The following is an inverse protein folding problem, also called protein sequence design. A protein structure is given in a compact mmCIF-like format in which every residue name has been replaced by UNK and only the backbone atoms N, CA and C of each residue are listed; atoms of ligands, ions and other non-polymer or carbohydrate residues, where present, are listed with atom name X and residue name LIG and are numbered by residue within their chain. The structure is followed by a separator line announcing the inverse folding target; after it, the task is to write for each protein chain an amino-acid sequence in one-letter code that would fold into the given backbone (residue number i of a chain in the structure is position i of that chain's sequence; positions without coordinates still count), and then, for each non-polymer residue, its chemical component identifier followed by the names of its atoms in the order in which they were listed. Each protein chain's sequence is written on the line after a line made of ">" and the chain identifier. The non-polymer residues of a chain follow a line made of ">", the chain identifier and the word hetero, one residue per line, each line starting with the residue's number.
data_IF_117038483245
#
_entry.id   IF_117038483245
#
_cell.length_a   1.000
_cell.length_b   1.000
_cell.length_c   1.000
_cell.angle_alpha   90.00
_cell.angle_beta   90.00
_cell.angle_gamma   90.00
#
_symmetry.space_group_name_H-M   'P 1'
#
loop_
_entity.id
_entity.type
_entity.pdbx_description
1 polymer ?
#
# COMPACT_ATOMS: atom_id res chain seq x y z
N UNK A 1 10.50 -2.87 -6.27
CA UNK A 1 11.62 -2.76 -5.43
C UNK A 1 11.15 -1.67 -4.25
N UNK A 2 10.49 -2.48 -3.11
CA UNK A 2 9.72 -1.78 -2.00
C UNK A 2 11.28 -2.11 -0.46
N UNK A 3 10.95 -1.00 0.19
CA UNK A 3 12.30 -0.48 1.19
C UNK A 3 12.00 0.31 2.22
N UNK A 4 12.08 -0.53 3.75
CA UNK A 4 11.55 0.43 4.45
C UNK A 4 12.63 1.76 4.78
N UNK A 5 13.49 1.61 4.42
CA UNK A 5 14.57 2.99 5.04
C UNK A 5 14.23 3.82 3.30
N UNK A 6 14.32 5.45 3.87
CA UNK A 6 13.66 6.42 2.92
C UNK A 6 15.15 6.57 2.00
N UNK A 7 14.45 7.10 1.01
CA UNK A 7 15.60 7.15 -0.08
C UNK A 7 15.47 8.78 0.05
N UNK A 8 17.19 9.10 -0.22
CA UNK A 8 17.66 10.54 -0.64
C UNK A 8 17.39 10.65 -1.48
N UNK A 9 18.38 11.19 -2.25
CA UNK A 9 18.30 11.93 -3.67
C UNK A 9 19.22 11.22 -4.30
N UNK A 10 20.67 10.99 -3.50
CA UNK A 10 21.74 10.12 -3.81
C UNK A 10 21.45 8.87 -3.93
N UNK A 11 20.82 8.53 -3.19
CA UNK A 11 19.99 7.00 -2.96
C UNK A 11 19.21 6.72 -4.49
N UNK A 12 18.19 7.49 -4.28
CA UNK A 12 17.15 7.52 -5.37
C UNK A 12 17.37 7.33 -6.97
N UNK A 13 18.83 8.31 -7.26
CA UNK A 13 20.20 8.13 -8.43
C UNK A 13 20.45 6.64 -8.61
N UNK A 14 20.76 6.44 -7.77
CA UNK A 14 21.61 4.75 -7.42
C UNK A 14 20.51 3.87 -7.72
N UNK A 15 19.42 4.21 -7.33
CA UNK A 15 18.41 3.15 -7.42
C UNK A 15 18.03 2.95 -8.94
N UNK A 16 17.83 4.20 -9.19
CA UNK A 16 17.61 4.44 -10.99
C UNK A 16 18.88 4.13 -11.73
N UNK A 17 19.98 4.03 -11.67
CA UNK A 17 20.72 3.73 -12.46
C UNK A 17 21.61 2.54 -12.51
N UNK A 18 20.46 1.70 -11.49
CA UNK A 18 20.22 -0.18 -11.37
C UNK A 18 19.28 -0.68 -12.30
N UNK A 19 18.57 0.14 -12.57
CA UNK A 19 17.75 -0.41 -14.03
C UNK A 19 16.45 -0.57 -13.13
N UNK A 20 15.83 -0.01 -12.02
CA UNK A 20 15.07 0.16 -10.99
C UNK A 20 14.05 1.17 -11.74
N UNK A 21 12.63 0.69 -12.24
CA UNK A 21 11.90 2.01 -12.28
C UNK A 21 10.70 2.90 -11.32
N UNK A 22 10.20 1.78 -10.33
CA UNK A 22 9.61 2.04 -9.39
C UNK A 22 9.72 1.78 -7.98
N UNK A 23 9.34 2.35 -7.36
CA UNK A 23 9.63 2.04 -5.85
C UNK A 23 8.70 1.69 -4.79
N UNK A 24 8.07 0.57 -4.14
CA UNK A 24 7.13 0.72 -3.30
C UNK A 24 7.90 1.24 -1.68
N UNK A 25 6.55 2.45 -1.10
CA UNK A 25 6.82 3.00 -0.38
C UNK A 25 5.56 2.65 0.79
N UNK A 26 5.46 3.12 2.46
CA UNK A 26 4.97 3.35 2.83
C UNK A 26 4.45 4.15 3.02
N UNK A 27 2.79 4.12 3.39
CA UNK A 27 2.14 5.38 4.05
C UNK A 27 2.17 5.41 5.62
N UNK A 28 1.33 6.63 5.75
CA UNK A 28 1.47 6.60 7.44
C UNK A 28 1.94 7.52 8.38
N UNK A 29 2.92 8.56 7.66
CA UNK A 29 3.72 9.15 8.09
C UNK A 29 2.83 10.95 8.63
N UNK A 30 1.89 11.27 8.10
CA UNK A 30 0.87 12.23 8.55
C UNK A 30 0.11 11.82 9.94
N UNK A 31 -0.69 10.26 9.71
CA UNK A 31 -1.48 9.86 10.17
C UNK A 31 -1.30 9.50 11.07
N UNK A 32 0.18 8.39 11.31
CA UNK A 32 0.21 7.40 12.35
C UNK A 32 1.72 7.83 12.59
N UNK A 33 2.44 8.67 12.24
CA UNK A 33 4.09 8.91 12.28
C UNK A 33 5.25 8.16 12.53
N UNK A 34 4.27 6.68 11.26
CA UNK A 34 5.67 5.96 11.38
C UNK A 34 6.33 6.27 10.74
N UNK A 35 8.12 5.87 11.25
CA UNK A 35 9.32 6.26 10.64
C UNK A 35 9.92 5.70 9.55
N UNK A 36 8.86 4.77 9.01
CA UNK A 36 9.21 3.93 7.48
C UNK A 36 8.56 4.59 6.20
N UNK A 37 7.57 5.77 6.71
CA UNK A 37 6.68 6.02 5.39
C UNK A 37 6.97 6.62 4.92
N UNK A 38 7.21 6.86 3.84
CA UNK A 38 7.24 8.39 2.91
C UNK A 38 7.00 9.69 3.09
N UNK A 39 7.57 10.50 2.99
CA UNK A 39 7.60 12.01 3.19
C UNK A 39 7.93 12.89 2.06
N UNK A 40 7.13 14.26 2.14
CA UNK A 40 7.41 14.87 0.75
C UNK A 40 8.42 14.99 0.05
N UNK A 41 9.67 14.89 1.21
CA UNK A 41 10.98 15.08 0.68
C UNK A 41 11.32 14.08 0.06
N UNK A 42 11.43 12.82 0.44
CA UNK A 42 11.50 11.50 -0.30
C UNK A 42 10.71 11.86 -1.62
N UNK A 43 9.40 11.99 -1.41
CA UNK A 43 8.86 11.75 -2.82
C UNK A 43 9.39 12.74 -3.73
N UNK A 44 9.73 13.73 -3.53
CA UNK A 44 10.58 15.03 -4.10
C UNK A 44 11.66 14.38 -5.24
N UNK A 45 12.93 13.18 -4.13
CA UNK A 45 13.65 13.11 -4.39
C UNK A 45 13.71 11.66 -5.57
N UNK A 46 12.45 10.64 -5.37
CA UNK A 46 11.84 9.44 -6.50
C UNK A 46 11.74 9.95 -7.49
N UNK A 47 10.61 10.81 -7.57
CA UNK A 47 10.44 11.62 -8.95
C UNK A 47 11.41 12.72 -9.72
N UNK A 48 12.37 13.44 -8.97
CA UNK A 48 13.51 13.93 -9.88
C UNK A 48 14.60 13.14 -10.01
N UNK A 49 15.00 11.63 -9.27
CA UNK A 49 15.38 10.52 -10.60
C UNK A 49 14.54 9.49 -11.44
N UNK A 50 13.43 10.36 -11.58
CA UNK A 50 12.48 9.74 -12.92
C UNK A 50 11.87 8.48 -12.30
N UNK A 51 11.96 7.96 -11.28
CA UNK A 51 11.23 7.14 -10.67
C UNK A 51 9.84 6.78 -10.26
N UNK A 52 9.07 6.05 -10.59
CA UNK A 52 7.65 6.02 -10.07
C UNK A 52 7.63 5.04 -8.85
N UNK A 53 6.22 6.18 -7.90
CA UNK A 53 6.56 5.38 -6.44
C UNK A 53 4.77 4.59 -6.50
N UNK A 54 5.19 3.20 -5.78
CA UNK A 54 3.64 2.31 -5.83
C UNK A 54 3.57 2.45 -4.03
N UNK A 55 2.32 2.99 -3.66
CA UNK A 55 1.69 3.65 -2.34
C UNK A 55 1.44 2.12 -1.45
N UNK A 56 1.86 2.04 -0.22
CA UNK A 56 1.42 0.40 0.24
C UNK A 56 1.26 0.79 1.99
N UNK A 57 0.01 0.66 2.80
CA UNK A 57 -0.56 0.79 3.77
C UNK A 57 -0.60 -0.94 4.51
N UNK A 58 0.55 -0.68 5.40
CA UNK A 58 0.93 -1.62 6.18
C UNK A 58 1.29 -0.70 7.83
N UNK A 59 -0.36 -1.28 8.27
CA UNK A 59 -0.32 -1.04 9.51
C UNK A 59 -0.04 -2.25 10.59
N UNK A 60 -0.61 -3.40 10.73
CA UNK A 60 -0.38 -4.44 11.58
C UNK A 60 -1.02 -5.69 10.86
N UNK A 61 -1.23 -5.52 9.66
CA UNK A 61 -2.34 -6.96 9.61
C UNK A 61 -1.44 -8.31 9.30
N UNK A 62 -0.78 -8.56 10.38
CA UNK A 62 -0.02 -9.86 10.76
C UNK A 62 -0.91 -10.65 11.69
N UNK A 63 -2.37 -10.99 11.93
CA UNK A 63 -2.88 -12.28 11.67
C UNK A 63 -4.63 -11.26 11.61
N UNK A 64 -5.22 -12.68 11.42
CA UNK A 64 -7.07 -12.67 11.14
C UNK A 64 -7.46 -12.06 11.93
N UNK A 65 -7.47 -11.75 13.21
CA UNK A 65 -8.14 -10.83 13.81
C UNK A 65 -8.25 -9.24 13.36
N UNK A 66 -7.02 -8.64 12.38
CA UNK A 66 -7.22 -7.65 12.02
C UNK A 66 -8.25 -7.34 10.88
N UNK A 67 -8.32 -8.09 10.30
CA UNK A 67 -9.08 -8.36 9.32
C UNK A 67 -10.90 -8.56 9.40
N UNK A 68 -11.43 -7.04 9.51
CA UNK A 68 -12.75 -6.70 9.04
C UNK A 68 -13.85 -6.13 8.20
N UNK A 69 -14.61 -5.78 7.81
CA UNK A 69 -15.08 -4.77 6.88
C UNK A 69 -14.57 -3.34 7.55
N UNK A 70 -15.10 -3.05 8.88
CA UNK A 70 -14.83 -1.39 9.81
C UNK A 70 -13.44 -1.00 9.92
N UNK A 71 -12.57 -2.00 10.26
CA UNK A 71 -11.20 -2.14 10.16
C UNK A 71 -10.66 -1.52 8.50
N UNK A 72 -10.63 -2.01 7.43
CA UNK A 72 -11.08 -1.68 6.14
C UNK A 72 -11.42 -0.44 5.91
N UNK A 73 -12.60 -0.27 6.33
CA UNK A 73 -12.99 1.76 5.98
C UNK A 73 -12.39 2.78 6.47
N UNK A 74 -11.82 2.22 8.13
CA UNK A 74 -10.98 3.03 9.09
C UNK A 74 -9.79 3.20 8.09
N UNK A 75 -8.79 2.04 7.82
CA UNK A 75 -7.76 1.97 6.71
C UNK A 75 -7.71 3.11 6.03
N UNK A 76 -8.90 2.71 4.97
CA UNK A 76 -8.66 3.68 3.92
C UNK A 76 -9.31 5.03 3.73
N UNK A 77 -9.51 5.34 4.90
CA UNK A 77 -9.63 6.52 5.33
C UNK A 77 -8.41 7.21 5.53
N UNK A 78 -7.77 6.74 6.27
CA UNK A 78 -6.13 7.11 6.54
C UNK A 78 -5.00 7.16 5.31
N UNK A 79 -5.02 6.33 4.57
CA UNK A 79 -4.47 6.13 3.23
C UNK A 79 -4.67 6.77 2.40
N UNK A 80 -6.09 7.62 2.31
CA UNK A 80 -6.83 8.57 1.80
C UNK A 80 -5.87 10.06 1.89
N UNK A 81 -6.22 10.24 3.60
CA UNK A 81 -5.61 11.39 4.21
C UNK A 81 -3.70 11.65 3.90
N UNK A 82 -3.12 10.54 3.65
CA UNK A 82 -1.74 10.08 3.13
C UNK A 82 -1.67 10.25 1.77
N UNK A 83 -2.65 9.97 1.02
CA UNK A 83 -2.51 9.89 -0.23
C UNK A 83 -2.66 11.40 -0.72
N UNK A 84 -3.07 11.98 -0.46
CA UNK A 84 -3.77 13.37 -0.41
C UNK A 84 -2.70 14.43 0.19
N UNK A 85 -2.21 14.22 1.19
CA UNK A 85 -0.91 14.89 1.93
C UNK A 85 0.14 14.79 0.74
N UNK A 86 0.44 13.56 -0.33
CA UNK A 86 1.29 13.49 -0.61
C UNK A 86 1.37 14.15 -2.26
N UNK A 87 0.11 14.74 -3.02
CA UNK A 87 -0.62 15.00 -3.43
C UNK A 87 -0.95 13.89 -4.94
N UNK A 88 -1.06 12.78 -4.41
CA UNK A 88 -1.57 11.57 -4.99
C UNK A 88 -2.93 12.25 -6.00
N UNK A 89 -2.94 11.86 -7.74
CA UNK A 89 -4.35 12.16 -8.19
C UNK A 89 -4.89 11.39 -8.21
N UNK A 90 -6.84 11.44 -8.23
CA UNK A 90 -7.44 10.83 -8.21
C UNK A 90 -6.98 9.41 -9.06
N UNK A 91 -7.47 8.23 -8.81
CA UNK A 91 -7.64 6.95 -9.56
C UNK A 91 -6.06 6.49 -8.95
N UNK A 92 -4.98 6.70 -8.39
CA UNK A 92 -4.14 5.77 -8.10
C UNK A 92 -4.29 4.96 -7.06
N UNK A 93 -3.68 3.78 -7.24
CA UNK A 93 -3.80 2.32 -6.94
C UNK A 93 -3.19 2.78 -5.62
N UNK A 94 -3.54 2.42 -4.10
CA UNK A 94 -3.17 2.39 -2.79
C UNK A 94 -3.06 0.46 -2.18
N UNK A 95 -2.27 0.11 -2.16
CA UNK A 95 -2.12 -1.42 -2.14
C UNK A 95 -2.47 -1.41 -0.47
N UNK A 96 -3.03 -2.50 -0.14
CA UNK A 96 -3.58 -2.90 1.23
C UNK A 96 -2.56 -4.16 1.35
N UNK A 97 -2.47 -4.17 2.61
CA UNK A 97 -1.31 -5.71 2.72
C UNK A 97 -2.05 -6.82 3.86
N UNK A 98 -1.57 -7.13 3.41
CA UNK A 98 -1.90 -9.17 4.50
C UNK A 98 -0.58 -9.52 4.67
N UNK A 99 0.38 -9.34 5.53
CA UNK A 99 1.44 -9.79 5.93
C UNK A 99 1.56 -11.07 6.91
N UNK A 100 0.87 -12.25 6.75
CA UNK A 100 1.60 -12.99 7.13
C UNK A 100 0.98 -14.21 6.53
N UNK A 101 1.17 -15.49 7.18
CA UNK A 101 0.72 -16.84 6.02
C UNK A 101 -0.37 -17.39 6.46
N UNK A 102 -1.50 -16.40 5.31
CA UNK A 102 -2.57 -16.60 5.94
C UNK A 102 -3.27 -18.39 5.61
N UNK A 103 -4.50 -18.60 6.09
CA UNK A 103 -5.01 -19.91 5.50
C UNK A 103 -6.04 -19.43 4.93
N UNK A 104 -6.38 -20.96 4.36
CA UNK A 104 -7.73 -20.97 3.51
C UNK A 104 -9.09 -20.29 4.50
N UNK A 105 -9.19 -20.68 5.43
CA UNK A 105 -9.97 -19.75 6.54
C UNK A 105 -10.18 -18.95 6.41
N UNK A 106 -8.92 -18.00 6.69
CA UNK A 106 -9.39 -16.46 6.92
C UNK A 106 -9.58 -15.45 5.82
N UNK A 107 -9.89 -16.49 4.84
CA UNK A 107 -10.29 -15.98 3.05
C UNK A 107 -11.46 -14.96 3.37
N UNK A 108 -12.25 -15.13 4.16
CA UNK A 108 -13.38 -14.96 4.24
C UNK A 108 -13.32 -13.41 5.40
N UNK A 109 -12.52 -13.73 6.05
CA UNK A 109 -12.04 -11.97 7.30
C UNK A 109 -11.50 -11.15 6.07
N UNK A 110 -10.02 -11.68 5.05
CA UNK A 110 -9.65 -10.72 4.28
C UNK A 110 -10.25 -9.80 3.37
N UNK A 111 -11.58 -11.00 2.81
CA UNK A 111 -12.60 -10.71 1.56
C UNK A 111 -13.71 -9.31 1.99
N UNK A 112 -14.15 -9.52 3.75
CA UNK A 112 -14.26 -8.66 4.30
C UNK A 112 -13.82 -7.50 4.52
N UNK A 113 -12.53 -7.69 5.52
CA UNK A 113 -11.93 -6.37 4.80
C UNK A 113 -11.36 -5.51 3.83
N UNK A 114 -11.25 -6.07 2.53
CA UNK A 114 -11.28 -5.51 1.15
C UNK A 114 -12.47 -4.66 0.47
N UNK A 115 -13.63 -5.34 1.11
CA UNK A 115 -15.29 -4.72 1.01
C UNK A 115 -15.31 -3.52 1.41
N UNK A 116 -14.76 -3.75 3.13
CA UNK A 116 -14.35 -2.05 3.32
C UNK A 116 -13.28 -1.23 3.19
N UNK A 117 -12.62 -2.25 2.77
CA UNK A 117 -11.47 -0.52 1.90
C UNK A 117 -12.11 -0.08 0.89
N UNK A 118 -13.11 -0.77 -0.02
CA UNK A 118 -13.41 -0.21 -1.53
C UNK A 118 -14.67 0.80 -0.83
N UNK A 119 -15.27 0.26 0.06
CA UNK A 119 -16.05 1.25 0.50
C UNK A 119 -15.54 2.83 1.10
N UNK A 120 -14.37 2.26 1.68
CA UNK A 120 -13.62 3.78 2.45
C UNK A 120 -13.03 4.39 1.52
N UNK A 121 -12.42 4.11 0.62
CA UNK A 121 -12.18 4.65 -0.94
C UNK A 121 -12.91 5.45 -1.88
N UNK A 122 -14.42 5.19 -1.41
CA UNK A 122 -15.57 6.16 -2.23
C UNK A 122 -15.10 6.19 -3.93
N UNK A 123 -14.27 5.43 -4.28
CA UNK A 123 -13.94 5.37 -5.62
C UNK A 123 -12.64 6.74 -5.95
N UNK A 124 -12.66 6.98 -5.56
CA UNK A 124 -11.41 8.18 -5.15
C UNK A 124 -10.17 7.85 -5.73
N UNK A 125 -9.77 6.53 -5.10
CA UNK A 125 -8.58 5.73 -5.07
C UNK A 125 -9.15 4.46 -5.93
N UNK A 126 -7.95 3.67 -6.19
CA UNK A 126 -8.03 2.38 -6.56
C UNK A 126 -7.62 1.41 -5.91
N UNK A 127 -7.88 0.04 -5.22
CA UNK A 127 -7.73 -0.45 -4.44
C UNK A 127 -6.75 -1.55 -4.88
N UNK A 128 -5.49 -1.69 -4.58
CA UNK A 128 -4.77 -2.43 -4.47
C UNK A 128 -4.53 -3.79 -3.68
N UNK A 129 -4.37 -5.04 -3.48
CA UNK A 129 -3.82 -5.69 -2.24
C UNK A 129 -1.40 -6.33 -2.40
N UNK A 130 -1.55 -6.47 -1.56
CA UNK A 130 -0.23 -6.88 -1.15
C UNK A 130 -0.21 -7.70 -0.31
N UNK A 131 0.56 -9.06 -0.73
CA UNK A 131 0.69 -10.45 0.22
C UNK A 131 0.74 -11.51 -0.05
N UNK A 132 1.25 -12.50 0.53
CA UNK A 132 1.28 -13.72 -0.32
C UNK A 132 0.40 -14.88 -0.50
N UNK A 133 -1.01 -14.38 0.34
CA UNK A 133 -1.86 -15.44 -0.12
C UNK A 133 -2.82 -15.21 -1.25
N UNK A 134 -2.17 -13.81 -2.04
CA UNK A 134 -3.05 -13.86 -3.37
C UNK A 134 -2.54 -14.72 -4.22
N UNK A 135 -1.39 -15.26 -3.97
CA UNK A 135 -1.42 -16.81 -4.82
C UNK A 135 -1.84 -17.46 -5.78
N UNK A 136 -3.25 -17.68 -4.71
CA UNK A 136 -3.86 -18.85 -4.72
C UNK A 136 -5.24 -18.49 -5.93
N UNK A 137 -5.25 -19.29 -6.62
CA UNK A 137 -6.12 -19.62 -8.27
C UNK A 137 -7.62 -19.55 -8.11
N UNK A 138 -7.99 -19.66 -6.90
CA UNK A 138 -9.52 -19.41 -6.25
C UNK A 138 -10.16 -17.65 -5.28
N UNK A 139 -8.64 -16.88 -5.18
CA UNK A 139 -9.01 -15.84 -4.20
C UNK A 139 -9.34 -14.93 -5.44
N UNK A 140 -10.99 -14.89 -5.26
CA UNK A 140 -12.01 -13.75 -5.22
C UNK A 140 -11.41 -12.46 -4.91
N UNK A 141 -10.52 -11.78 -4.86
CA UNK A 141 -10.78 -10.43 -4.42
C UNK A 141 -11.09 -9.77 -5.71
N UNK A 142 -11.81 -8.53 -5.40
CA UNK A 142 -11.98 -7.37 -5.97
C UNK A 142 -11.34 -6.34 -6.09
N UNK A 143 -10.50 -6.28 -6.35
CA UNK A 143 -9.18 -5.35 -6.46
C UNK A 143 -8.48 -4.93 -7.79
N UNK A 144 -8.30 -3.70 -8.13
CA UNK A 144 -7.65 -3.30 -9.53
C UNK A 144 -6.50 -3.87 -9.64
N UNK A 145 -5.95 -4.28 -9.12
CA UNK A 145 -4.34 -4.74 -9.07
C UNK A 145 -3.69 -5.58 -7.83
N UNK A 146 -2.98 -7.01 -8.20
CA UNK A 146 -2.28 -7.10 -7.11
C UNK A 146 -0.61 -7.11 -7.42
N UNK A 147 -0.38 -7.20 -6.57
CA UNK A 147 1.65 -6.58 -6.20
C UNK A 147 1.90 -7.82 -5.39
N UNK A 148 2.92 -8.50 -5.84
CA UNK A 148 3.31 -9.76 -5.14
C UNK A 148 4.82 -9.15 -4.53
N UNK A 149 4.83 -9.75 -2.98
CA UNK A 149 5.98 -9.65 -2.32
C UNK A 149 6.97 -11.18 -2.67
#
# INVERSE_FOLDING_TARGET
>A
MDCATRLTYQTAAAVKTAGIRAVGRYLGYKTEGWGKSITLDELGAIHTAGLSVVLIWESDPTSVGYFNSAKGVADAKQAITEAEYLGAPNGTDLYFTVDYDALSSDMAAIVEYFSGVREGLAEQYMVGAYGSVLRRPNTKLEVHRLLWA
#
